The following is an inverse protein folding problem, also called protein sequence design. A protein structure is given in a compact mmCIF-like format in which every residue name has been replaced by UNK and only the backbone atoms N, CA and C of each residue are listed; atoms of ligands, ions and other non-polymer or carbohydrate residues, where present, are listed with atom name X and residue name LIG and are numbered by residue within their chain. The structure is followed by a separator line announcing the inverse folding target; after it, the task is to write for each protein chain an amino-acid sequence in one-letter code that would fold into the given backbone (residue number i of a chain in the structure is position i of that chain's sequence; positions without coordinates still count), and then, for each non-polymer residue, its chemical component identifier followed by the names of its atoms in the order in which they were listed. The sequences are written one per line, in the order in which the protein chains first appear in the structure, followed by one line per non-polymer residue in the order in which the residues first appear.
data_IF_785928042810
#
_entry.id   IF_785928042810
#
_cell.length_a   1.000
_cell.length_b   1.000
_cell.length_c   1.000
_cell.angle_alpha   90.00
_cell.angle_beta   90.00
_cell.angle_gamma   90.00
#
_symmetry.space_group_name_H-M   'P 1'
#
loop_
_entity.id
_entity.type
_entity.pdbx_description
1 polymer ?
#
# COMPACT_ATOMS: atom_id res chain seq x y z
N UNK A 1 11.24 1.46 33.49
CA UNK A 1 10.99 1.14 31.70
C UNK A 1 11.55 -0.20 31.33
N UNK A 2 10.60 -0.90 31.28
CA UNK A 2 10.44 -2.43 31.53
C UNK A 2 11.23 -3.11 29.80
N UNK A 3 12.62 -3.08 29.51
CA UNK A 3 13.31 -4.40 28.33
C UNK A 3 12.33 -5.28 28.24
N UNK A 4 11.28 -5.71 27.40
CA UNK A 4 10.87 -6.56 27.02
C UNK A 4 11.69 -7.20 25.82
N UNK A 5 12.97 -7.70 25.81
CA UNK A 5 13.24 -8.88 24.29
C UNK A 5 14.68 -9.38 25.12
N UNK A 6 14.21 -10.33 26.21
CA UNK A 6 14.94 -11.57 26.79
C UNK A 6 15.25 -12.29 25.56
N UNK A 7 14.97 -11.96 24.78
CA UNK A 7 14.88 -13.51 23.13
C UNK A 7 16.29 -13.50 22.77
N UNK A 8 16.77 -12.41 22.87
CA UNK A 8 18.39 -12.55 22.12
C UNK A 8 19.38 -11.86 23.38
N UNK A 9 20.51 -12.50 23.53
CA UNK A 9 21.53 -12.17 23.96
C UNK A 9 22.59 -11.19 23.39
N UNK A 10 22.29 -10.11 23.79
CA UNK A 10 22.67 -8.78 22.93
C UNK A 10 24.19 -8.67 24.14
N UNK A 11 25.84 -8.40 23.71
CA UNK A 11 26.67 -7.87 24.36
C UNK A 11 26.68 -6.26 24.92
N UNK A 12 27.42 -5.63 25.69
CA UNK A 12 26.76 -4.25 26.19
C UNK A 12 27.51 -3.75 24.90
N UNK A 13 28.69 -4.70 24.72
CA UNK A 13 29.92 -3.36 23.70
C UNK A 13 28.62 -3.43 22.54
N UNK A 14 28.37 -3.83 21.77
CA UNK A 14 27.78 -4.34 20.69
C UNK A 14 26.37 -3.26 21.03
N UNK A 15 26.03 -3.12 22.60
CA UNK A 15 24.49 -1.89 22.37
C UNK A 15 24.99 -0.72 22.52
N UNK A 16 26.31 -0.61 22.99
CA UNK A 16 26.91 0.77 23.09
C UNK A 16 26.92 1.53 22.00
N UNK A 17 28.03 0.26 21.38
CA UNK A 17 28.53 0.87 19.80
C UNK A 17 27.77 0.90 18.70
N UNK A 18 27.07 0.22 18.48
CA UNK A 18 25.89 -0.05 17.13
C UNK A 18 24.56 -0.66 17.22
N UNK A 19 23.58 0.72 18.09
CA UNK A 19 22.16 0.53 18.11
C UNK A 19 21.65 0.28 17.05
N UNK A 20 22.19 1.21 15.98
CA UNK A 20 21.09 0.77 14.82
C UNK A 20 21.17 -0.03 14.14
N UNK A 21 22.58 -1.08 13.85
CA UNK A 21 22.70 -2.40 13.45
C UNK A 21 21.99 -3.46 13.95
N UNK A 22 21.57 -3.09 15.85
CA UNK A 22 21.02 -4.05 16.32
C UNK A 22 19.82 -3.94 15.81
N UNK A 23 19.24 -2.76 15.62
CA UNK A 23 17.60 -2.37 15.14
C UNK A 23 17.32 -2.93 13.86
N UNK A 24 18.40 -2.86 12.52
CA UNK A 24 18.10 -3.35 11.20
C UNK A 24 18.15 -4.90 11.54
N UNK A 25 18.85 -5.80 12.53
CA UNK A 25 19.04 -7.34 12.79
C UNK A 25 17.82 -7.27 13.07
N UNK A 26 17.19 -6.88 14.16
CA UNK A 26 15.71 -7.33 15.04
C UNK A 26 14.57 -7.07 13.60
N UNK A 27 14.46 -6.02 12.50
CA UNK A 27 13.36 -5.89 11.87
C UNK A 27 13.43 -6.34 10.49
N UNK A 28 14.86 -6.95 10.06
CA UNK A 28 14.59 -7.11 8.96
C UNK A 28 14.06 -9.01 9.09
N UNK A 29 13.10 -9.07 7.97
CA UNK A 29 12.43 -9.89 7.64
C UNK A 29 13.06 -11.25 6.76
N UNK A 30 14.77 -10.95 6.64
CA UNK A 30 15.49 -12.09 6.15
C UNK A 30 16.07 -12.75 7.39
N UNK A 31 15.95 -13.21 8.13
CA UNK A 31 16.50 -13.25 9.08
C UNK A 31 15.69 -13.97 10.00
N UNK A 32 15.76 -15.48 10.49
CA UNK A 32 15.12 -16.13 11.96
C UNK A 32 15.29 -15.95 13.10
N UNK A 33 14.91 -16.31 13.84
CA UNK A 33 15.59 -15.65 15.25
C UNK A 33 16.52 -16.65 15.84
N UNK A 34 17.08 -17.26 15.47
CA UNK A 34 18.36 -18.44 15.46
C UNK A 34 19.23 -17.50 15.11
N UNK A 35 19.11 -17.19 13.46
CA UNK A 35 19.85 -16.50 12.86
C UNK A 35 21.11 -15.12 13.66
N UNK A 36 19.67 -14.59 13.64
CA UNK A 36 19.78 -12.81 14.98
C UNK A 36 20.53 -13.41 15.65
N UNK A 37 20.46 -14.27 16.77
CA UNK A 37 20.94 -14.57 17.35
C UNK A 37 22.44 -14.70 17.40
N UNK A 38 23.08 -15.37 16.23
CA UNK A 38 23.73 -16.22 15.64
C UNK A 38 24.95 -14.98 14.87
N UNK A 39 24.27 -13.76 14.66
CA UNK A 39 24.87 -12.62 14.30
C UNK A 39 25.60 -11.71 15.90
N UNK A 40 24.72 -11.56 16.80
CA UNK A 40 24.98 -11.06 17.82
C UNK A 40 25.96 -11.66 18.65
N UNK A 41 25.80 -13.10 18.09
CA UNK A 41 27.30 -13.73 18.68
C UNK A 41 28.66 -13.50 18.16
N UNK A 42 28.87 -13.38 16.71
CA UNK A 42 29.34 -13.43 15.94
C UNK A 42 30.27 -11.87 16.10
N UNK A 43 29.46 -10.75 15.87
CA UNK A 43 29.75 -9.49 15.99
C UNK A 43 30.64 -8.76 17.04
N UNK A 44 30.94 -9.27 18.09
CA UNK A 44 32.24 -8.83 18.96
C UNK A 44 33.74 -9.83 18.10
N UNK A 45 33.54 -10.12 17.78
CA UNK A 45 34.68 -11.16 16.79
C UNK A 45 34.93 -10.31 15.31
N UNK A 46 33.68 -9.56 14.59
CA UNK A 46 34.03 -9.09 13.18
C UNK A 46 34.92 -7.96 13.61
N UNK A 47 35.78 -7.43 12.47
CA UNK A 47 36.13 -6.16 11.95
C UNK A 47 35.11 -5.23 11.91
N UNK A 48 35.84 -4.04 11.90
CA UNK A 48 34.45 -2.78 11.97
C UNK A 48 34.44 -2.39 10.11
N UNK A 49 35.19 -3.45 9.40
CA UNK A 49 34.57 -3.25 7.75
C UNK A 49 33.79 -4.54 7.68
N UNK A 50 33.89 -5.41 8.67
CA UNK A 50 32.82 -6.65 8.50
C UNK A 50 31.59 -6.21 8.75
N UNK A 51 31.48 -4.96 9.71
CA UNK A 51 30.39 -5.11 10.63
C UNK A 51 29.17 -4.13 9.66
N UNK A 52 30.35 -3.44 9.01
CA UNK A 52 29.68 -1.38 8.01
C UNK A 52 29.55 -2.78 6.86
N UNK A 53 29.71 -3.81 6.29
CA UNK A 53 29.43 -4.27 5.29
C UNK A 53 28.20 -5.29 5.22
N UNK A 54 27.85 -5.80 6.94
CA UNK A 54 26.78 -6.18 7.08
C UNK A 54 25.67 -5.15 7.50
N UNK A 55 26.12 -3.98 7.58
CA UNK A 55 25.23 -2.74 7.90
C UNK A 55 24.77 -2.57 6.52
N UNK A 56 25.63 -2.03 5.59
CA UNK A 56 25.00 -1.44 4.28
C UNK A 56 24.56 -2.72 3.50
N UNK A 57 24.40 -4.40 3.70
CA UNK A 57 23.57 -5.19 2.93
C UNK A 57 21.87 -4.90 3.77
N UNK A 58 22.20 -4.85 4.81
CA UNK A 58 20.98 -4.91 5.43
C UNK A 58 20.15 -3.57 5.68
N UNK A 59 20.87 -2.27 5.18
CA UNK A 59 20.11 -1.05 5.03
C UNK A 59 19.70 -1.14 3.82
N UNK A 60 20.30 -1.34 2.64
CA UNK A 60 20.39 -1.23 1.07
C UNK A 60 19.10 -2.23 0.82
N UNK A 61 18.76 -3.73 1.80
CA UNK A 61 17.54 -4.33 1.63
C UNK A 61 16.82 -3.42 2.05
N UNK A 62 16.00 -2.99 3.19
CA UNK A 62 15.60 -1.93 3.74
C UNK A 62 15.02 -1.19 2.83
N UNK A 63 15.74 -0.50 2.06
CA UNK A 63 15.40 0.75 1.56
C UNK A 63 15.00 -0.27 0.27
N UNK A 64 15.46 -1.02 -0.24
CA UNK A 64 14.68 -1.47 -1.59
C UNK A 64 13.15 -2.42 -0.93
N UNK A 65 13.12 -2.67 0.00
CA UNK A 65 11.72 -3.15 0.66
C UNK A 65 10.60 -1.70 0.67
N UNK A 66 11.32 -0.44 1.57
CA UNK A 66 10.55 0.69 1.42
C UNK A 66 10.22 1.27 0.45
N UNK A 67 11.08 1.47 -0.84
CA UNK A 67 11.02 2.04 -2.32
C UNK A 67 9.62 0.84 -3.21
N UNK A 68 9.86 -0.34 -2.74
CA UNK A 68 8.82 -1.37 -3.06
C UNK A 68 7.55 -1.37 -2.70
N UNK A 69 7.23 -1.15 -0.96
CA UNK A 69 6.39 -0.80 -0.94
C UNK A 69 5.33 0.52 -0.99
N UNK A 70 6.37 1.76 -0.96
CA UNK A 70 5.96 2.75 -1.69
C UNK A 70 4.99 2.72 -3.06
N UNK A 71 5.70 1.79 -3.93
CA UNK A 71 5.53 1.65 -5.09
C UNK A 71 3.76 0.92 -5.38
N UNK A 72 3.97 0.36 -4.49
CA UNK A 72 2.63 -0.95 -4.32
C UNK A 72 1.67 -0.24 -3.94
N UNK A 73 1.66 0.72 -2.49
CA UNK A 73 1.02 1.92 -2.47
C UNK A 73 0.25 2.76 -3.17
N UNK A 74 0.88 2.90 -4.14
CA UNK A 74 0.95 3.87 -5.13
C UNK A 74 0.06 3.37 -6.05
N UNK A 75 0.06 2.17 -7.06
CA UNK A 75 -0.43 1.52 -7.46
C UNK A 75 -1.96 0.87 -6.98
N UNK A 76 -1.91 0.72 -5.85
CA UNK A 76 -3.33 0.43 -5.19
C UNK A 76 -4.05 1.44 -5.17
N UNK A 77 -3.79 2.66 -4.84
CA UNK A 77 -3.93 4.29 -4.76
C UNK A 77 -5.29 4.44 -6.38
N UNK A 78 -3.83 4.03 -7.11
CA UNK A 78 -4.44 4.38 -8.55
C UNK A 78 -5.10 3.50 -9.13
N UNK A 79 -5.22 1.88 -8.51
CA UNK A 79 -6.23 0.72 -8.75
C UNK A 79 -7.40 1.33 -8.32
N UNK A 80 -7.89 1.89 -7.21
CA UNK A 80 -8.89 2.38 -6.29
C UNK A 80 -9.73 3.55 -6.54
N UNK A 81 -8.73 4.56 -7.47
CA UNK A 81 -9.45 5.76 -8.04
C UNK A 81 -10.17 5.59 -9.20
N UNK A 82 -8.81 4.60 -10.15
CA UNK A 82 -9.84 4.42 -11.57
C UNK A 82 -10.96 3.45 -10.96
N UNK A 83 -11.12 2.90 -10.54
CA UNK A 83 -12.10 2.06 -10.14
C UNK A 83 -13.25 2.91 -9.79
N UNK A 84 -13.12 3.94 -8.43
CA UNK A 84 -14.19 5.04 -8.05
C UNK A 84 -14.72 6.05 -9.26
N UNK A 85 -13.79 6.32 -10.52
CA UNK A 85 -13.89 7.15 -11.49
C UNK A 85 -14.94 6.50 -12.41
N UNK A 86 -14.38 5.03 -12.93
CA UNK A 86 -15.57 4.19 -14.05
C UNK A 86 -16.78 3.63 -13.28
N UNK A 87 -16.96 3.78 -11.67
CA UNK A 87 -18.19 3.68 -11.18
C UNK A 87 -19.05 5.00 -11.44
N UNK A 88 -18.57 6.18 -11.33
CA UNK A 88 -18.93 7.43 -11.48
C UNK A 88 -19.59 7.73 -12.50
N UNK A 89 -18.67 6.94 -13.42
CA UNK A 89 -19.07 7.39 -14.97
C UNK A 89 -20.26 6.56 -15.29
N UNK A 90 -20.08 5.14 -15.02
CA UNK A 90 -21.03 4.09 -15.70
C UNK A 90 -22.88 4.81 -14.52
N UNK A 91 -22.83 5.51 -13.58
CA UNK A 91 -23.51 5.90 -12.46
C UNK A 91 -24.43 6.60 -13.69
N UNK A 92 -23.77 8.00 -14.25
CA UNK A 92 -23.74 9.28 -14.82
C UNK A 92 -24.48 8.93 -16.23
N UNK A 93 -23.60 7.35 -16.97
CA UNK A 93 -24.40 7.32 -18.25
C UNK A 93 -25.32 6.94 -17.87
N UNK A 94 -25.41 5.66 -16.97
CA UNK A 94 -26.95 4.97 -16.60
C UNK A 94 -27.86 6.24 -16.24
N UNK A 95 -27.65 7.10 -15.51
CA UNK A 95 -28.72 8.39 -15.37
C UNK A 95 -29.17 9.13 -16.48
N UNK A 96 -28.00 9.22 -17.23
CA UNK A 96 -28.18 10.17 -18.77
C UNK A 96 -29.26 9.41 -19.60
N UNK A 97 -28.87 7.76 -19.39
CA UNK A 97 -30.08 6.68 -20.19
C UNK A 97 -31.13 6.81 -19.96
N UNK A 98 -31.53 6.77 -18.44
CA UNK A 98 -32.80 7.13 -17.98
C UNK A 98 -33.31 8.62 -18.09
N UNK A 99 -32.82 9.54 -17.79
CA UNK A 99 -33.12 10.68 -18.17
C UNK A 99 -33.81 11.01 -19.80
N UNK A 100 -32.93 10.16 -21.01
CA UNK A 100 -33.52 10.47 -22.40
C UNK A 100 -34.32 9.43 -22.53
N UNK A 101 -34.77 8.16 -21.63
CA UNK A 101 -35.93 7.44 -22.14
C UNK A 101 -36.88 8.04 -21.27
N UNK A 102 -36.94 8.69 -20.44
CA UNK A 102 -38.26 9.54 -19.75
C UNK A 102 -38.24 10.69 -20.78
N UNK A 103 -37.59 11.30 -21.09
CA UNK A 103 -37.78 12.91 -22.64
C UNK A 103 -38.21 12.07 -23.57
N UNK A 104 -38.24 10.80 -24.11
CA UNK A 104 -38.88 10.45 -25.06
C UNK A 104 -40.08 9.77 -24.67
N UNK A 105 -39.83 9.71 -23.81
CA UNK A 105 -41.38 8.77 -23.45
C UNK A 105 -42.55 10.20 -23.16
N UNK A 106 -42.22 11.22 -22.34
CA UNK A 106 -42.61 12.33 -22.76
C UNK A 106 -43.00 13.09 -24.06
N UNK A 107 -41.92 13.19 -24.31
CA UNK A 107 -42.39 13.64 -26.16
C UNK A 107 -43.26 12.83 -26.80
N UNK A 108 -43.29 11.62 -26.75
CA UNK A 108 -44.27 11.00 -27.33
C UNK A 108 -45.52 11.11 -26.61
N UNK A 109 -45.92 10.80 -25.30
CA UNK A 109 -47.03 11.06 -24.69
C UNK A 109 -47.85 12.50 -25.23
N UNK A 110 -47.25 13.57 -25.08
CA UNK A 110 -47.49 14.86 -25.66
C UNK A 110 -47.85 14.99 -26.92
N UNK A 111 -47.11 14.36 -27.48
CA UNK A 111 -47.34 14.27 -29.77
C UNK A 111 -49.11 13.63 -29.98
N UNK A 112 -48.58 12.16 -29.06
CA UNK A 112 -50.13 11.37 -29.30
C UNK A 112 -51.22 12.46 -29.03
N UNK A 113 -51.31 12.98 -27.41
CA UNK A 113 -52.48 14.23 -27.11
C UNK A 113 -52.80 15.16 -27.89
N UNK A 114 -51.89 15.75 -28.47
CA UNK A 114 -51.72 16.97 -29.73
C UNK A 114 -52.63 16.34 -30.80
N UNK A 115 -51.90 15.13 -30.93
CA UNK A 115 -52.56 14.65 -32.27
C UNK A 115 -54.12 14.21 -32.49
N UNK A 116 -54.60 13.94 -30.94
CA UNK A 116 -55.78 13.36 -30.99
C UNK A 116 -56.88 14.41 -31.00
N UNK A 117 -56.85 15.62 -30.13
CA UNK A 117 -57.28 16.87 -30.02
C UNK A 117 -57.25 17.84 -31.43
N UNK A 118 -56.76 17.19 -32.14
CA UNK A 118 -56.47 18.09 -33.70
C UNK A 118 -57.46 16.92 -34.98
N UNK A 119 -57.54 15.82 -34.25
CA UNK A 119 -58.55 15.25 -35.19
C UNK A 119 -59.79 15.11 -34.89
N UNK A 120 -60.41 15.91 -33.91
CA UNK A 120 -61.77 16.17 -33.20
C UNK A 120 -62.64 17.61 -33.50
N UNK A 121 -62.00 18.67 -34.55
CA UNK A 121 -61.54 19.33 -34.68
C UNK A 121 -62.22 19.44 -36.46
#
# INVERSE_FOLDING_TARGET
MANSNVKFKISDEIQANYPELIKLILETESMEDDERQYWFDIMPSMTDEQIDRLFNILDTERKKLAALEEKYKKEIKQLNEKHLIEWQEFQLKGSKEKIKAAEAKDKTEDADDILAMLDDL
#
